data_IF_420935681565
#
_entry.id   IF_420935681565
#
_cell.length_a   1.000
_cell.length_b   1.000
_cell.length_c   1.000
_cell.angle_alpha   90.00
_cell.angle_beta   90.00
_cell.angle_gamma   90.00
#
_symmetry.space_group_name_H-M   'P 1'
#
loop_
_entity.id
_entity.type
_entity.pdbx_description
1 polymer ?
#
# COMPACT_ATOMS: atom_id res chain seq x y z
N UNK A 1 -12.89 24.42 -37.25
CA UNK A 1 -12.82 23.75 -37.91
C UNK A 1 -12.51 22.83 -37.04
N UNK A 2 -12.75 20.94 -37.48
CA UNK A 2 -12.68 20.00 -36.98
C UNK A 2 -10.97 19.77 -37.20
N UNK A 3 -10.66 19.77 -35.81
CA UNK A 3 -9.09 19.00 -35.72
C UNK A 3 -8.62 17.89 -35.47
N UNK A 4 -7.64 17.20 -36.56
CA UNK A 4 -7.48 15.65 -36.06
C UNK A 4 -6.34 15.73 -35.04
N UNK A 5 -6.64 14.66 -34.19
CA UNK A 5 -5.30 14.52 -33.35
C UNK A 5 -4.98 12.92 -33.15
N UNK A 6 -3.86 12.83 -33.06
CA UNK A 6 -3.40 11.72 -33.21
C UNK A 6 -2.77 11.26 -31.37
N UNK A 7 -3.42 10.76 -30.58
CA UNK A 7 -3.27 10.02 -29.42
C UNK A 7 -2.24 8.85 -29.18
N UNK A 8 -0.83 9.27 -29.10
CA UNK A 8 -0.11 8.03 -28.57
C UNK A 8 0.03 7.36 -27.20
N UNK A 9 -0.05 6.19 -26.66
CA UNK A 9 0.30 5.71 -25.76
C UNK A 9 1.44 4.96 -25.65
N UNK A 10 2.31 5.35 -24.76
CA UNK A 10 3.62 4.41 -25.00
C UNK A 10 3.74 3.57 -23.56
N UNK A 11 4.62 2.20 -23.70
CA UNK A 11 4.96 1.69 -22.94
C UNK A 11 6.46 1.37 -22.85
N UNK A 12 6.90 1.56 -21.45
CA UNK A 12 8.27 1.31 -20.87
C UNK A 12 8.42 -0.56 -20.76
N UNK A 13 7.42 -1.14 -21.18
CA UNK A 13 7.62 -2.22 -20.67
C UNK A 13 6.81 -3.17 -19.66
N UNK A 14 6.12 -2.07 -18.74
CA UNK A 14 5.56 -2.08 -17.65
C UNK A 14 4.15 -2.81 -17.77
N UNK A 15 3.60 -2.77 -19.54
CA UNK A 15 2.00 -3.15 -19.46
C UNK A 15 2.21 -3.50 -20.70
N UNK A 16 1.23 -4.92 -21.61
CA UNK A 16 1.35 -4.70 -22.72
C UNK A 16 -0.15 -3.99 -23.15
N UNK A 17 -0.17 -3.71 -24.41
CA UNK A 17 -1.68 -3.42 -25.14
C UNK A 17 -2.64 -4.54 -25.45
N UNK A 18 -4.17 -4.68 -25.23
CA UNK A 18 -4.98 -5.24 -25.42
C UNK A 18 -6.12 -5.08 -26.34
N UNK A 19 -5.75 -5.56 -27.40
CA UNK A 19 -7.04 -5.15 -28.88
C UNK A 19 -8.11 -5.82 -28.26
N UNK A 20 -9.39 -4.59 -28.16
CA UNK A 20 -10.58 -5.37 -28.49
C UNK A 20 -11.43 -5.88 -29.79
N UNK A 21 -11.83 -6.62 -30.11
CA UNK A 21 -11.92 -7.44 -31.44
C UNK A 21 -12.59 -6.32 -32.91
N UNK A 22 -13.33 -5.44 -31.49
CA UNK A 22 -14.03 -4.17 -32.47
C UNK A 22 -13.74 -2.80 -32.68
N UNK A 23 -12.51 -2.46 -32.64
CA UNK A 23 -11.65 -1.40 -33.20
C UNK A 23 -10.99 -0.88 -34.25
N UNK A 24 -11.88 -0.72 -35.50
CA UNK A 24 -11.32 0.10 -36.64
C UNK A 24 -10.39 0.94 -37.41
N UNK A 25 -10.37 1.78 -36.20
CA UNK A 25 -9.47 2.99 -36.03
C UNK A 25 -8.33 2.78 -35.86
N UNK A 26 -7.46 1.85 -35.51
CA UNK A 26 -6.13 1.35 -35.21
C UNK A 26 -5.19 1.44 -36.42
N UNK A 27 -4.29 2.50 -36.22
CA UNK A 27 -3.20 3.40 -36.93
C UNK A 27 -1.78 2.30 -36.15
N UNK A 28 -1.09 1.60 -36.69
CA UNK A 28 -0.13 0.96 -36.39
C UNK A 28 0.44 -0.03 -34.57
N UNK A 29 0.80 -1.19 -34.88
CA UNK A 29 1.21 -1.80 -33.92
C UNK A 29 2.98 -1.27 -33.82
N UNK A 30 3.52 -0.96 -32.84
CA UNK A 30 4.55 -0.98 -32.46
C UNK A 30 4.74 -1.10 -31.37
N UNK A 31 5.32 -2.54 -31.00
CA UNK A 31 5.46 -3.58 -29.80
C UNK A 31 4.45 -3.03 -28.68
N UNK A 32 5.75 -1.24 -28.66
CA UNK A 32 5.81 -0.91 -26.74
C UNK A 32 4.86 0.75 -27.30
N UNK A 33 3.92 1.12 -28.46
CA UNK A 33 2.67 1.76 -28.45
C UNK A 33 1.94 1.80 -29.54
N UNK A 34 0.60 2.36 -29.08
CA UNK A 34 -0.27 2.18 -29.57
C UNK A 34 -1.10 3.60 -30.05
N UNK A 35 -1.31 4.30 -31.24
CA UNK A 35 -2.28 4.96 -31.86
C UNK A 35 -3.36 5.16 -31.99
N UNK A 36 -4.04 6.58 -31.59
CA UNK A 36 -5.24 6.10 -31.78
C UNK A 36 -5.71 7.71 -32.47
N UNK A 37 -6.54 7.57 -33.47
CA UNK A 37 -6.65 8.91 -34.29
C UNK A 37 -8.36 9.42 -33.79
N UNK A 38 -8.45 10.59 -33.36
CA UNK A 38 -9.62 11.18 -33.31
C UNK A 38 -10.00 12.91 -33.84
N UNK A 39 -10.91 13.07 -33.99
CA UNK A 39 -11.33 14.27 -34.99
C UNK A 39 -12.07 15.15 -33.61
N UNK A 40 -12.11 16.37 -33.68
CA UNK A 40 -13.05 16.74 -32.45
C UNK A 40 -13.26 18.55 -33.21
N UNK A 41 -14.51 18.65 -32.66
CA UNK A 41 -15.00 20.71 -33.14
C UNK A 41 -14.47 21.30 -31.98
N UNK A 42 -14.36 22.25 -32.45
CA UNK A 42 -14.37 23.91 -31.56
C UNK A 42 -14.88 23.50 -30.47
N UNK A 43 -14.82 24.28 -29.21
CA UNK A 43 -15.18 23.42 -27.87
C UNK A 43 -16.43 22.35 -27.41
N UNK A 44 -15.33 21.45 -28.49
CA UNK A 44 -15.79 19.85 -27.76
C UNK A 44 -14.81 19.08 -27.43
N UNK A 45 -14.99 18.04 -26.66
CA UNK A 45 -14.23 17.03 -25.92
C UNK A 45 -14.50 15.83 -26.25
N UNK A 46 -13.45 15.10 -26.77
CA UNK A 46 -13.34 13.04 -26.94
C UNK A 46 -12.44 12.91 -25.80
N UNK A 47 -13.36 11.48 -25.31
CA UNK A 47 -12.25 10.56 -24.75
C UNK A 47 -11.94 9.19 -25.14
N UNK A 48 -10.85 9.19 -25.38
CA UNK A 48 -9.99 8.00 -25.68
C UNK A 48 -9.56 6.72 -24.56
N UNK A 49 -9.96 5.63 -24.78
CA UNK A 49 -9.37 4.24 -24.14
C UNK A 49 -8.59 3.51 -24.44
N UNK A 50 -7.15 3.56 -23.93
CA UNK A 50 -6.31 2.09 -24.01
C UNK A 50 -6.78 1.22 -23.30
N UNK A 51 -6.88 -0.02 -23.58
CA UNK A 51 -7.06 -1.37 -22.71
C UNK A 51 -5.30 -2.03 -22.72
N UNK A 52 -4.85 -1.69 -21.10
CA UNK A 52 -3.72 -2.57 -21.38
C UNK A 52 -4.09 -3.18 -19.90
N UNK A 53 -2.49 -4.48 -19.94
CA UNK A 53 -2.79 -5.61 -19.19
C UNK A 53 -1.39 -5.12 -18.28
N UNK A 54 -0.78 -4.72 -16.93
CA UNK A 54 -0.23 -4.41 -16.70
C UNK A 54 0.77 -6.13 -16.34
N UNK A 55 1.84 -6.42 -16.11
CA UNK A 55 3.05 -7.38 -16.14
C UNK A 55 3.68 -7.32 -14.88
N UNK A 56 4.02 -6.06 -14.26
CA UNK A 56 4.48 -6.01 -12.61
C UNK A 56 3.59 -5.54 -11.65
N UNK A 57 3.97 -6.14 -10.55
CA UNK A 57 3.42 -5.21 -9.46
C UNK A 57 4.18 -3.79 -8.72
N UNK A 58 3.47 -2.83 -8.15
CA UNK A 58 4.44 -1.32 -7.81
C UNK A 58 3.75 -0.72 -8.69
N UNK A 59 5.11 0.28 -8.61
CA UNK A 59 5.04 1.69 -9.86
C UNK A 59 5.07 1.27 -11.14
N UNK A 60 4.05 1.55 -12.25
CA UNK A 60 4.26 1.81 -13.58
C UNK A 60 4.03 3.39 -13.87
N UNK A 61 4.64 4.17 -14.79
CA UNK A 61 4.42 4.77 -15.58
C UNK A 61 3.71 4.73 -16.99
N UNK A 62 2.90 5.64 -17.03
CA UNK A 62 2.29 5.67 -18.20
C UNK A 62 2.16 6.85 -18.84
N UNK A 63 2.78 7.34 -19.94
CA UNK A 63 2.81 7.89 -20.82
C UNK A 63 1.89 8.29 -21.74
N UNK A 64 1.46 9.29 -22.38
CA UNK A 64 0.33 9.56 -23.09
C UNK A 64 0.93 11.06 -23.87
N UNK A 65 0.74 11.27 -25.29
CA UNK A 65 0.83 12.54 -25.83
C UNK A 65 -0.20 12.35 -27.08
N UNK A 66 -0.85 13.77 -27.21
CA UNK A 66 -1.29 13.81 -28.02
C UNK A 66 -0.88 14.94 -29.38
N UNK A 67 -0.98 14.29 -30.40
CA UNK A 67 -0.34 15.36 -31.09
C UNK A 67 -1.22 15.97 -32.35
N UNK A 68 -1.15 17.14 -32.46
CA UNK A 68 -2.64 17.84 -33.70
C UNK A 68 -1.18 18.43 -34.89
N UNK A 69 -1.77 18.85 -35.87
CA UNK A 69 -1.02 19.44 -37.19
C UNK A 69 -0.07 20.40 -36.35
N UNK A 70 -1.05 21.70 -35.54
CA UNK A 70 0.31 22.52 -34.83
C UNK A 70 -0.03 22.58 -33.60
N UNK A 71 -0.42 21.49 -32.58
CA UNK A 71 -0.11 21.80 -31.05
C UNK A 71 0.64 20.09 -30.82
N UNK A 72 1.15 19.68 -29.49
CA UNK A 72 0.80 18.65 -29.22
C UNK A 72 1.21 18.81 -27.70
N UNK A 73 0.68 17.98 -26.52
CA UNK A 73 0.52 18.15 -25.66
C UNK A 73 1.00 16.05 -24.59
N UNK A 74 1.63 16.85 -23.57
CA UNK A 74 1.70 15.00 -23.36
C UNK A 74 1.71 15.16 -21.79
N UNK A 75 1.34 14.23 -21.25
CA UNK A 75 1.38 13.73 -19.89
C UNK A 75 2.39 12.56 -19.23
N UNK A 76 2.85 12.39 -18.54
CA UNK A 76 3.61 11.21 -17.60
C UNK A 76 2.96 11.32 -16.49
N UNK A 77 1.99 10.01 -15.65
CA UNK A 77 1.48 9.71 -14.63
C UNK A 77 2.09 8.37 -14.11
N UNK A 78 2.33 8.26 -12.74
CA UNK A 78 2.53 7.32 -12.09
C UNK A 78 1.25 5.85 -11.64
N UNK A 79 1.08 5.07 -11.58
CA UNK A 79 0.28 4.01 -11.25
C UNK A 79 0.58 3.15 -10.65
N UNK A 80 0.32 3.07 -9.26
CA UNK A 80 0.39 2.07 -8.24
C UNK A 80 -0.35 0.57 -8.57
N UNK A 81 0.07 -0.58 -9.06
CA UNK A 81 -0.22 -1.95 -9.39
C UNK A 81 -0.30 -2.25 -8.14
N UNK A 82 -1.37 -2.94 -7.62
CA UNK A 82 -0.92 -3.71 -6.29
C UNK A 82 -1.56 -5.69 -7.12
N UNK A 83 -0.90 -6.44 -6.60
CA UNK A 83 -1.14 -7.92 -6.81
C UNK A 83 -2.92 -8.20 -6.99
N UNK A 84 -2.71 -9.01 -7.25
CA UNK A 84 -4.40 -9.56 -7.94
C UNK A 84 -4.37 -10.86 -6.60
N UNK A 85 -5.51 -11.26 -6.32
CA UNK A 85 -5.69 -12.33 -5.37
C UNK A 85 -6.33 -12.18 -3.64
N UNK A 86 -6.06 -13.10 -2.94
CA UNK A 86 -6.27 -12.72 -1.96
C UNK A 86 -5.32 -12.44 -0.76
N UNK A 87 -4.18 -12.06 0.09
CA UNK A 87 -3.15 -11.87 0.58
C UNK A 87 -3.74 -12.67 1.64
N UNK A 88 -2.41 -13.64 2.24
CA UNK A 88 -2.14 -14.72 2.67
C UNK A 88 -1.51 -13.96 3.93
N UNK A 89 -1.60 -13.77 5.01
CA UNK A 89 -0.70 -13.31 6.11
C UNK A 89 0.33 -14.41 6.86
N UNK A 90 1.13 -15.30 7.01
CA UNK A 90 2.09 -15.79 8.18
C UNK A 90 3.04 -15.36 9.25
N UNK A 91 2.20 -15.38 10.29
CA UNK A 91 3.39 -14.66 11.36
C UNK A 91 4.09 -15.97 12.18
N UNK A 92 5.25 -15.68 12.28
CA UNK A 92 6.08 -16.20 13.46
C UNK A 92 6.76 -15.74 14.03
N UNK A 93 6.43 -15.79 15.31
CA UNK A 93 7.00 -15.23 16.53
C UNK A 93 7.82 -16.00 17.58
N UNK A 94 9.12 -15.56 17.79
CA UNK A 94 9.99 -16.21 18.79
C UNK A 94 10.26 -15.18 19.82
N UNK A 95 10.54 -15.82 20.87
CA UNK A 95 10.94 -14.83 22.12
C UNK A 95 12.40 -15.15 22.81
N UNK A 96 13.11 -14.70 23.08
CA UNK A 96 14.16 -14.71 23.42
C UNK A 96 14.96 -14.05 24.54
N UNK A 97 15.08 -14.81 25.62
CA UNK A 97 16.11 -14.09 26.76
C UNK A 97 17.27 -15.10 26.77
N UNK A 98 18.00 -13.80 26.70
CA UNK A 98 19.38 -13.92 26.72
C UNK A 98 20.22 -14.03 28.04
N UNK A 99 20.69 -14.52 29.05
CA UNK A 99 21.80 -14.30 30.25
C UNK A 99 23.41 -13.69 29.31
N UNK A 100 24.05 -13.39 30.35
CA UNK A 100 25.21 -12.69 29.89
C UNK A 100 26.07 -13.66 29.78
N UNK A 101 26.89 -13.52 28.44
CA UNK A 101 27.53 -14.21 27.72
C UNK A 101 27.16 -15.46 26.58
N UNK A 102 25.38 -15.30 27.03
CA UNK A 102 24.77 -16.64 25.71
C UNK A 102 24.79 -15.94 24.47
N UNK A 103 24.67 -16.49 23.46
CA UNK A 103 24.18 -16.74 22.13
C UNK A 103 23.05 -16.93 21.73
N UNK A 104 22.00 -16.37 21.09
CA UNK A 104 21.04 -17.43 20.49
C UNK A 104 21.12 -17.04 18.85
N UNK A 105 20.48 -18.27 18.10
CA UNK A 105 20.82 -18.27 16.72
C UNK A 105 18.86 -19.53 16.23
N UNK A 106 18.33 -18.86 15.16
CA UNK A 106 17.19 -19.69 15.20
C UNK A 106 17.09 -19.43 13.77
N UNK A 107 16.59 -20.47 13.23
CA UNK A 107 16.46 -20.71 11.42
C UNK A 107 15.05 -20.48 10.94
N UNK A 108 14.87 -19.36 10.84
CA UNK A 108 12.96 -19.38 10.71
C UNK A 108 12.81 -19.92 8.94
N UNK A 109 12.01 -21.10 8.66
CA UNK A 109 11.68 -21.59 7.26
C UNK A 109 10.49 -20.72 6.99
N UNK A 110 10.29 -20.03 5.98
CA UNK A 110 9.41 -19.62 5.18
C UNK A 110 8.60 -20.29 3.81
N UNK A 111 7.58 -20.69 4.29
CA UNK A 111 6.76 -21.53 3.30
C UNK A 111 6.32 -20.78 2.54
N UNK A 112 6.84 -20.75 0.76
CA UNK A 112 5.29 -19.38 0.42
C UNK A 112 5.18 -20.73 -0.71
N UNK A 113 3.62 -20.61 -0.82
CA UNK A 113 2.58 -21.61 -1.40
C UNK A 113 3.07 -21.63 -2.84
N UNK A 114 2.68 -22.87 -4.21
CA UNK A 114 2.70 -22.65 -5.32
C UNK A 114 2.03 -21.74 -6.11
N UNK A 115 1.07 -21.58 -5.86
CA UNK A 115 -0.05 -20.47 -6.44
C UNK A 115 0.32 -19.10 -6.03
N UNK A 116 1.10 -18.61 -5.73
CA UNK A 116 1.85 -17.09 -5.42
C UNK A 116 1.95 -16.35 -6.63
N UNK A 117 1.13 -15.19 -6.31
CA UNK A 117 1.42 -13.97 -7.27
C UNK A 117 2.91 -13.65 -7.83
N UNK A 118 3.57 -13.40 -8.34
CA UNK A 118 4.85 -12.93 -9.05
C UNK A 118 4.81 -11.68 -7.91
N UNK A 119 6.12 -11.48 -7.92
CA UNK A 119 6.55 -10.37 -6.99
C UNK A 119 5.69 -9.63 -5.89
N UNK A 120 4.95 -11.00 -5.23
CA UNK A 120 3.50 -10.47 -4.37
C UNK A 120 4.21 -10.41 -2.65
N UNK A 121 4.94 -11.50 -2.66
CA UNK A 121 6.01 -11.57 -1.73
C UNK A 121 6.52 -10.75 -0.72
N UNK A 122 5.71 -10.04 0.99
CA UNK A 122 6.68 -9.76 1.71
C UNK A 122 6.99 -10.17 2.96
N UNK A 123 8.27 -10.48 3.08
CA UNK A 123 8.77 -10.39 4.33
C UNK A 123 9.19 -9.38 4.99
N UNK A 124 8.95 -9.58 6.15
CA UNK A 124 8.79 -8.32 7.81
C UNK A 124 9.71 -8.80 8.59
N UNK A 125 10.68 -8.80 9.18
CA UNK A 125 11.33 -8.85 10.36
C UNK A 125 11.53 -7.60 11.78
N UNK A 126 10.45 -8.19 12.87
CA UNK A 126 10.67 -6.89 13.53
C UNK A 126 11.27 -8.10 14.89
N UNK A 127 12.20 -6.62 15.55
CA UNK A 127 13.04 -7.36 16.74
C UNK A 127 12.04 -6.04 18.26
N UNK A 128 11.70 -6.68 18.88
CA UNK A 128 11.22 -5.71 20.16
C UNK A 128 11.61 -6.81 20.83
N UNK A 129 12.45 -5.16 22.17
CA UNK A 129 13.17 -6.12 23.35
C UNK A 129 11.95 -5.93 24.12
N UNK A 130 10.99 -5.55 24.52
CA UNK A 130 9.57 -5.46 25.06
C UNK A 130 8.43 -5.69 24.81
N UNK A 131 7.51 -6.77 24.84
CA UNK A 131 6.44 -7.11 24.09
C UNK A 131 5.20 -6.03 24.25
N UNK A 132 5.11 -5.49 25.58
CA UNK A 132 4.40 -4.24 25.61
C UNK A 132 5.05 -2.57 25.02
N UNK A 133 6.62 -2.65 24.63
CA UNK A 133 6.98 -1.37 24.14
C UNK A 133 6.39 -0.63 22.92
N UNK A 134 5.21 -1.33 22.01
CA UNK A 134 4.91 -0.98 20.77
C UNK A 134 3.33 -0.36 21.56
N UNK A 135 3.06 -1.07 22.47
CA UNK A 135 1.50 -0.57 22.98
C UNK A 135 1.73 0.40 24.08
N UNK A 136 2.68 0.37 25.00
CA UNK A 136 2.90 1.80 25.15
C UNK A 136 3.70 3.63 24.50
N UNK A 137 4.11 2.45 23.15
CA UNK A 137 4.76 4.19 22.54
C UNK A 137 3.06 4.79 21.97
N UNK A 138 2.28 4.22 21.95
CA UNK A 138 0.68 4.27 21.79
C UNK A 138 -0.16 4.93 22.94
N UNK A 139 0.44 5.14 23.90
CA UNK A 139 -0.14 4.90 25.42
C UNK A 139 -1.76 6.43 25.26
N UNK A 140 -1.37 7.22 24.91
CA UNK A 140 -2.30 8.30 24.44
C UNK A 140 -3.56 7.53 23.79
N UNK A 141 -3.49 6.91 23.08
CA UNK A 141 -4.75 5.86 22.49
C UNK A 141 -5.36 4.71 23.49
N UNK A 142 -4.31 4.14 24.30
CA UNK A 142 -4.64 2.93 25.17
C UNK A 142 -5.30 4.16 26.43
N UNK A 143 -4.67 4.81 26.80
CA UNK A 143 -5.43 5.66 28.09
C UNK A 143 -6.63 6.05 27.38
N UNK A 144 -7.91 5.92 27.73
CA UNK A 144 -8.86 6.01 27.39
C UNK A 144 -9.72 6.17 29.01
N UNK A 145 -10.62 7.60 28.96
CA UNK A 145 -11.59 7.83 30.00
C UNK A 145 -12.86 6.29 29.73
N UNK A 146 -13.30 5.50 30.83
CA UNK A 146 -13.86 4.83 30.59
C UNK A 146 -15.45 5.09 31.07
N UNK A 147 -16.47 4.81 29.98
CA UNK A 147 -17.41 4.80 30.03
C UNK A 147 -18.57 4.01 29.27
N UNK A 148 -20.03 4.44 29.36
CA UNK A 148 -21.05 3.47 28.93
C UNK A 148 -21.26 2.46 30.24
N UNK A 149 -22.10 1.26 29.78
CA UNK A 149 -22.59 0.36 30.35
C UNK A 149 -21.57 -0.36 30.52
N UNK A 150 -21.76 -1.59 32.17
CA UNK A 150 -20.45 -2.39 32.66
C UNK A 150 -19.43 -2.65 31.86
N UNK A 151 -19.98 -3.65 31.09
CA UNK A 151 -19.34 -4.29 30.04
C UNK A 151 -18.31 -3.04 29.26
N UNK A 152 -18.92 -2.26 28.61
CA UNK A 152 -18.45 -1.21 28.24
C UNK A 152 -17.08 -0.41 28.91
N UNK A 153 -17.87 -0.18 29.95
CA UNK A 153 -16.81 0.44 31.24
C UNK A 153 -15.71 -0.11 31.15
N UNK A 154 -15.94 -1.55 31.47
CA UNK A 154 -14.81 -2.61 32.11
C UNK A 154 -13.64 -2.63 30.58
N UNK A 155 -14.10 -2.74 29.38
CA UNK A 155 -13.36 -2.89 28.42
C UNK A 155 -12.21 -1.35 28.24
N UNK A 156 -12.98 -0.07 28.67
CA UNK A 156 -11.70 0.86 28.86
C UNK A 156 -11.04 0.69 30.32
N UNK A 157 -11.57 0.21 31.15
CA UNK A 157 -11.10 0.52 32.16
C UNK A 157 -9.79 -0.65 32.56
N UNK A 158 -9.88 -1.39 32.53
CA UNK A 158 -8.90 -2.73 32.62
C UNK A 158 -7.63 -2.13 31.86
N UNK A 159 -7.89 -2.35 30.98
CA UNK A 159 -6.60 -1.50 29.86
C UNK A 159 -5.40 -0.44 30.28
N UNK A 160 -6.02 0.57 31.02
CA UNK A 160 -5.59 1.85 31.30
C UNK A 160 -4.93 0.93 32.91
N UNK A 161 -5.07 0.29 33.91
CA UNK A 161 -4.71 -0.40 34.85
C UNK A 161 -3.65 -1.28 34.62
N UNK A 162 -3.68 -1.92 33.76
CA UNK A 162 -2.47 -2.73 33.28
C UNK A 162 -1.66 -2.27 32.59
N UNK A 163 -1.74 -1.22 31.67
CA UNK A 163 -1.21 -0.55 31.10
C UNK A 163 0.52 0.56 32.72
N UNK A 164 -0.74 0.90 33.18
CA UNK A 164 -0.22 1.64 34.60
C UNK A 164 0.75 0.81 35.55
N UNK A 165 0.00 -0.49 35.64
CA UNK A 165 0.98 -1.40 36.29
C UNK A 165 2.53 -1.83 35.35
N UNK A 166 1.99 -2.07 34.63
CA UNK A 166 3.37 -2.19 33.43
C UNK A 166 4.58 -1.08 33.38
N UNK A 167 4.13 0.10 33.14
CA UNK A 167 4.99 1.42 33.47
C UNK A 167 5.63 1.59 35.00
N UNK A 168 5.01 1.13 36.09
CA UNK A 168 5.46 1.09 37.43
C UNK A 168 6.39 -0.27 37.74
N UNK A 169 6.34 -0.97 36.96
CA UNK A 169 7.23 -2.03 37.16
C UNK A 169 8.65 -1.78 36.03
N UNK A 170 8.20 -1.67 35.38
CA UNK A 170 9.31 -1.47 34.20
C UNK A 170 10.16 -0.34 34.79
N UNK A 171 9.83 0.42 35.63
CA UNK A 171 10.36 2.16 35.89
C UNK A 171 10.18 2.95 34.45
N UNK A 172 9.28 3.11 34.24
CA UNK A 172 9.47 3.47 32.75
C UNK A 172 8.16 5.03 32.90
N UNK A 173 7.81 4.92 34.21
CA UNK A 173 6.58 6.25 34.45
C UNK A 173 7.13 7.58 34.17
N UNK A 174 6.28 7.98 33.25
CA UNK A 174 6.73 9.43 32.61
C UNK A 174 5.35 10.49 33.33
N UNK A 175 5.28 11.54 34.47
CA UNK A 175 4.38 12.01 35.05
C UNK A 175 3.27 12.51 34.28
N UNK A 176 3.56 13.27 33.07
CA UNK A 176 2.54 13.54 31.97
C UNK A 176 1.53 12.18 31.90
N UNK A 177 1.97 10.96 32.06
CA UNK A 177 0.91 9.86 31.84
C UNK A 177 0.41 9.58 32.92
N UNK A 178 0.99 9.39 34.06
CA UNK A 178 0.69 9.50 35.05
C UNK A 178 -0.36 10.37 35.88
N UNK A 179 -0.34 11.71 35.25
CA UNK A 179 -1.51 12.87 35.50
C UNK A 179 -2.55 12.26 34.47
N UNK A 180 -2.47 11.84 33.51
CA UNK A 180 -3.47 12.01 32.33
C UNK A 180 -4.35 10.70 32.84
N UNK A 181 -3.78 9.46 33.48
CA UNK A 181 -4.42 8.52 33.53
C UNK A 181 -5.38 8.91 35.41
N UNK A 182 -5.01 9.53 36.30
CA UNK A 182 -5.34 10.13 37.41
C UNK A 182 -6.62 10.91 36.72
N UNK A 183 -6.45 11.71 35.56
CA UNK A 183 -7.65 13.35 35.62
C UNK A 183 -8.52 12.22 34.78
N UNK A 184 -8.56 11.15 34.48
CA UNK A 184 -9.74 10.49 33.03
C UNK A 184 -10.31 9.87 34.38
#
# INVERSE_FOLDING_TARGET
>A
TPITTDVVMESDGGFDFVVAESEENEISFLENSKTKTVTTSANDGITVAFLIKPKKVGYMKIKVTATSETESDGLVEKLLIKPEGETHYENKASLVTLKEGETFEESVEIKIPDNIVQDSERVSFTVIGDILGPAVNNLDDLLRMPYGCGEQNMINFVPNIVALEYLNKAHKMIEKIKTKAISN
#
